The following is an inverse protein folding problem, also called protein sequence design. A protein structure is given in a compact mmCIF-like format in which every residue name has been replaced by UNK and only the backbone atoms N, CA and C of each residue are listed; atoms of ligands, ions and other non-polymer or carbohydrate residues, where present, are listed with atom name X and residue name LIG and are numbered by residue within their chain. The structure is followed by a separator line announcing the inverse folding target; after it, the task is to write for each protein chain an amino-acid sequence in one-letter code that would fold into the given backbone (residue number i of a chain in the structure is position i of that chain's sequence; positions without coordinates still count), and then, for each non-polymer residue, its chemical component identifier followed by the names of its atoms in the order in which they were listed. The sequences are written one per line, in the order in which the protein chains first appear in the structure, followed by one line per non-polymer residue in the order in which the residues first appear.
data_IF_149045751550
#
_entry.id   IF_149045751550
#
_cell.length_a   1.000
_cell.length_b   1.000
_cell.length_c   1.000
_cell.angle_alpha   90.00
_cell.angle_beta   90.00
_cell.angle_gamma   90.00
#
_symmetry.space_group_name_H-M   'P 1'
#
loop_
_entity.id
_entity.type
_entity.pdbx_description
1 polymer ?
#
# COMPACT_ATOMS: atom_id res chain seq x y z
N UNK A 1 30.41 25.04 -55.71
CA UNK A 1 29.33 24.05 -54.98
C UNK A 1 29.05 22.50 -55.01
N UNK A 2 30.20 22.28 -55.46
CA UNK A 2 30.52 20.12 -55.09
C UNK A 2 30.95 19.81 -53.29
N UNK A 3 31.71 20.59 -53.22
CA UNK A 3 32.34 20.58 -51.92
C UNK A 3 31.37 21.11 -50.57
N UNK A 4 30.63 22.16 -50.83
CA UNK A 4 29.18 22.50 -50.06
C UNK A 4 28.48 21.73 -50.03
N UNK A 5 28.04 20.78 -50.57
CA UNK A 5 26.98 19.69 -50.71
C UNK A 5 27.64 18.43 -50.44
N UNK A 6 28.93 17.95 -50.81
CA UNK A 6 29.65 16.94 -49.90
C UNK A 6 29.15 17.25 -48.21
N UNK A 7 29.73 18.37 -47.75
CA UNK A 7 30.16 19.36 -46.46
C UNK A 7 28.59 18.66 -45.86
N UNK A 8 27.46 19.46 -46.65
CA UNK A 8 26.31 19.61 -45.76
C UNK A 8 25.61 18.13 -46.18
N UNK A 9 26.30 16.95 -46.70
CA UNK A 9 25.68 15.54 -46.58
C UNK A 9 26.34 14.96 -45.17
N UNK A 10 27.93 15.15 -45.09
CA UNK A 10 28.13 14.43 -43.88
C UNK A 10 27.39 15.41 -42.57
N UNK A 11 27.05 16.63 -42.94
CA UNK A 11 26.61 17.36 -41.58
C UNK A 11 25.00 16.57 -41.15
N UNK A 12 24.45 16.60 -42.60
CA UNK A 12 22.61 15.81 -42.17
C UNK A 12 23.37 14.07 -41.57
N UNK A 13 24.00 13.40 -42.22
CA UNK A 13 24.71 11.86 -41.68
C UNK A 13 25.00 12.01 -40.10
N UNK A 14 25.43 12.92 -39.65
CA UNK A 14 25.82 12.96 -38.37
C UNK A 14 24.82 13.29 -37.52
N UNK A 15 23.89 14.15 -38.13
CA UNK A 15 22.35 14.72 -37.06
C UNK A 15 21.47 13.79 -37.33
N UNK A 16 21.46 12.74 -38.05
CA UNK A 16 20.59 11.38 -38.56
C UNK A 16 21.20 10.34 -37.48
N UNK A 17 22.60 10.09 -37.24
CA UNK A 17 22.73 9.55 -36.76
C UNK A 17 22.60 9.77 -34.65
N UNK A 18 23.03 11.40 -34.53
CA UNK A 18 22.33 11.44 -33.05
C UNK A 18 20.67 11.49 -32.96
N UNK A 19 19.99 12.10 -34.00
CA UNK A 19 18.22 11.95 -33.81
C UNK A 19 18.23 10.44 -33.13
N UNK A 20 18.74 9.78 -33.86
CA UNK A 20 18.36 7.60 -34.05
C UNK A 20 18.71 7.21 -32.65
N UNK A 21 19.36 8.65 -31.77
CA UNK A 21 20.16 7.54 -30.76
C UNK A 21 19.25 8.09 -29.28
N UNK A 22 19.06 9.32 -29.80
CA UNK A 22 18.12 10.49 -28.51
C UNK A 22 17.17 9.24 -27.80
N UNK A 23 16.57 8.53 -28.56
CA UNK A 23 15.44 7.31 -27.73
C UNK A 23 15.85 6.72 -26.77
N UNK A 24 17.08 6.22 -26.98
CA UNK A 24 17.91 5.51 -26.69
C UNK A 24 18.21 5.37 -25.41
N UNK A 25 19.12 6.80 -25.41
CA UNK A 25 19.12 7.78 -23.94
C UNK A 25 18.95 7.90 -22.99
N UNK A 26 17.57 8.13 -23.68
CA UNK A 26 16.42 8.96 -22.53
C UNK A 26 15.64 7.56 -21.96
N UNK A 27 14.87 6.38 -22.54
CA UNK A 27 14.79 5.26 -22.45
C UNK A 27 15.89 4.85 -21.01
N UNK A 28 17.20 4.74 -21.79
CA UNK A 28 18.29 4.23 -20.84
C UNK A 28 18.99 5.03 -19.18
N UNK A 29 18.34 6.54 -19.31
CA UNK A 29 18.22 6.99 -18.44
C UNK A 29 17.12 7.09 -16.98
N UNK A 30 15.76 7.15 -17.80
CA UNK A 30 14.63 7.13 -17.35
C UNK A 30 14.71 5.39 -16.68
N UNK A 31 15.43 4.19 -17.36
CA UNK A 31 15.13 3.02 -17.08
C UNK A 31 16.69 2.85 -15.40
N UNK A 32 17.62 3.48 -15.70
CA UNK A 32 18.20 3.71 -14.40
C UNK A 32 18.01 4.58 -13.47
N UNK A 33 17.09 5.22 -13.76
CA UNK A 33 16.23 5.99 -12.59
C UNK A 33 15.20 5.14 -11.67
N UNK A 34 14.45 4.76 -12.52
CA UNK A 34 13.33 3.29 -12.22
C UNK A 34 13.81 2.19 -11.51
N UNK A 35 15.59 1.88 -11.86
CA UNK A 35 16.29 0.72 -11.45
C UNK A 35 16.62 1.24 -10.14
N UNK A 36 17.40 2.38 -9.89
CA UNK A 36 17.99 3.32 -8.73
C UNK A 36 16.43 3.05 -8.08
N UNK A 37 15.78 3.74 -7.87
CA UNK A 37 14.63 3.63 -6.99
C UNK A 37 13.88 2.70 -6.47
N UNK A 38 13.89 1.34 -7.91
CA UNK A 38 13.95 0.15 -6.92
C UNK A 38 14.53 -0.46 -6.18
N UNK A 39 16.10 -0.32 -6.68
CA UNK A 39 17.47 -0.78 -5.83
C UNK A 39 17.45 -0.57 -4.45
N UNK A 40 17.09 0.95 -4.02
CA UNK A 40 17.32 1.77 -3.10
C UNK A 40 15.99 1.11 -2.21
N UNK A 41 14.62 1.34 -2.61
CA UNK A 41 13.81 0.71 -2.25
C UNK A 41 13.84 -0.89 -1.52
N UNK A 42 14.55 -1.80 -2.39
CA UNK A 42 14.73 -2.84 -2.50
C UNK A 42 15.66 -3.15 -1.00
N UNK A 43 16.63 -2.25 -0.88
CA UNK A 43 18.11 -2.58 -0.35
C UNK A 43 17.10 -1.91 1.39
N UNK A 44 16.08 -0.60 1.33
CA UNK A 44 15.35 0.00 2.14
C UNK A 44 15.34 -1.56 3.12
N UNK A 45 13.73 -2.02 2.47
CA UNK A 45 12.93 -3.03 2.55
C UNK A 45 13.82 -4.42 3.17
N UNK A 46 14.62 -4.55 2.72
CA UNK A 46 15.71 -5.73 2.97
C UNK A 46 16.37 -5.49 4.41
N UNK A 47 16.73 -4.25 4.41
CA UNK A 47 17.57 -3.71 5.91
C UNK A 47 16.20 -3.48 7.18
N UNK A 48 15.01 -3.40 6.99
CA UNK A 48 13.68 -3.36 7.80
C UNK A 48 13.35 -4.76 8.05
N UNK A 49 13.36 -5.89 6.86
CA UNK A 49 13.17 -7.21 7.29
C UNK A 49 14.08 -7.78 7.72
N UNK A 50 15.48 -7.58 7.76
CA UNK A 50 16.23 -8.33 8.86
C UNK A 50 16.59 -7.77 10.37
N UNK A 51 15.63 -6.67 10.35
CA UNK A 51 15.76 -5.83 12.24
C UNK A 51 14.43 -5.38 12.51
N UNK A 52 13.60 -6.09 11.89
CA UNK A 52 12.15 -5.84 12.35
C UNK A 52 11.03 -6.89 11.94
N UNK A 53 11.89 -7.90 11.62
CA UNK A 53 10.81 -9.12 11.32
C UNK A 53 9.91 -10.09 12.46
N UNK A 54 10.68 -9.45 13.38
CA UNK A 54 9.70 -10.00 14.77
C UNK A 54 8.80 -9.10 14.93
N UNK A 55 9.10 -7.61 14.83
CA UNK A 55 8.12 -6.54 14.90
C UNK A 55 6.62 -6.65 13.96
N UNK A 56 7.30 -6.58 12.68
CA UNK A 56 6.35 -6.86 11.56
C UNK A 56 5.67 -7.85 11.49
N UNK A 57 5.73 -8.95 12.44
CA UNK A 57 5.08 -10.11 12.84
C UNK A 57 4.23 -9.95 13.98
N UNK A 58 4.57 -9.38 14.73
CA UNK A 58 3.51 -9.10 16.11
C UNK A 58 2.48 -8.24 15.56
N UNK A 59 3.10 -6.91 14.52
CA UNK A 59 1.84 -5.98 14.16
C UNK A 59 0.86 -6.81 13.55
N UNK A 60 1.44 -7.34 12.61
CA UNK A 60 0.44 -8.48 11.40
C UNK A 60 -0.22 -9.14 12.38
N UNK A 61 0.03 -10.12 13.43
CA UNK A 61 -0.83 -10.74 14.36
C UNK A 61 -1.65 -10.46 15.18
N UNK A 62 -1.52 -8.83 15.59
CA UNK A 62 -2.23 -8.07 16.17
C UNK A 62 -3.54 -7.70 15.39
N UNK A 63 -3.02 -7.02 14.38
CA UNK A 63 -4.12 -6.47 12.85
C UNK A 63 -5.01 -7.42 12.93
N UNK A 64 -4.51 -8.60 12.68
CA UNK A 64 -5.17 -10.23 12.44
C UNK A 64 -6.39 -10.79 13.26
N UNK A 65 -5.89 -10.39 14.72
CA UNK A 65 -6.70 -10.15 16.04
C UNK A 65 -8.64 -9.65 16.04
N UNK A 66 -8.19 -8.54 15.02
CA UNK A 66 -9.69 -7.69 14.85
C UNK A 66 -10.29 -8.29 13.86
N UNK A 67 -10.21 -9.49 13.24
CA UNK A 67 -10.63 -10.44 11.93
C UNK A 67 -11.15 -11.63 12.56
N UNK A 68 -10.27 -12.34 13.51
CA UNK A 68 -10.09 -13.67 13.79
C UNK A 68 -10.77 -13.73 15.12
N UNK A 69 -10.54 -12.71 15.89
CA UNK A 69 -11.08 -12.83 17.60
C UNK A 69 -11.48 -10.96 17.82
N UNK A 70 -12.54 -10.98 17.09
CA UNK A 70 -13.06 -9.53 17.57
C UNK A 70 -13.67 -8.78 18.63
N UNK A 71 -13.63 -9.88 19.78
CA UNK A 71 -14.07 -9.66 20.85
C UNK A 71 -13.34 -9.80 21.49
N UNK A 72 -12.00 -10.47 21.74
CA UNK A 72 -10.94 -10.27 22.21
C UNK A 72 -10.33 -8.89 21.92
N UNK A 73 -9.69 -8.55 20.65
CA UNK A 73 -9.23 -7.31 20.15
C UNK A 73 -9.93 -6.17 20.69
N UNK A 74 -11.24 -5.84 20.47
CA UNK A 74 -12.24 -4.95 21.21
C UNK A 74 -11.79 -4.61 22.11
N UNK A 75 -12.13 -5.96 23.39
CA UNK A 75 -11.80 -5.68 24.57
C UNK A 75 -9.56 -4.82 25.18
N UNK A 76 -9.35 -5.28 24.37
CA UNK A 76 -8.06 -4.98 24.51
C UNK A 76 -7.46 -3.60 23.66
N UNK A 77 -7.61 -3.48 22.64
CA UNK A 77 -7.65 -2.80 21.82
C UNK A 77 -8.42 -1.47 21.97
N UNK A 78 -9.70 -1.77 21.26
CA UNK A 78 -11.02 -0.52 21.47
C UNK A 78 -11.98 -0.07 22.23
N UNK A 79 -11.24 -0.86 23.70
CA UNK A 79 -12.16 -0.42 25.09
C UNK A 79 -12.05 1.51 25.26
N UNK A 80 -12.52 2.36 24.75
CA UNK A 80 -12.38 3.69 25.29
C UNK A 80 -12.46 4.27 26.89
N UNK A 81 -12.37 3.55 27.54
CA UNK A 81 -13.00 3.73 28.86
C UNK A 81 -11.44 2.79 29.89
N UNK A 82 -10.63 2.89 29.05
CA UNK A 82 -9.52 1.67 29.35
C UNK A 82 -8.32 2.37 28.98
N UNK A 83 -7.48 2.90 30.15
CA UNK A 83 -6.30 4.00 28.93
C UNK A 83 -5.24 2.67 28.92
N UNK A 84 -4.87 1.51 29.31
CA UNK A 84 -4.19 0.26 28.43
C UNK A 84 -4.74 0.08 27.27
N UNK A 85 -6.17 -0.14 27.24
CA UNK A 85 -6.58 -0.42 25.78
C UNK A 85 -6.20 0.91 24.73
N UNK A 86 -6.34 2.35 25.07
CA UNK A 86 -5.89 3.18 24.88
C UNK A 86 -4.71 3.15 24.10
N UNK A 87 -3.29 2.80 25.47
CA UNK A 87 -2.30 3.02 25.00
C UNK A 87 -1.75 1.83 24.43
N UNK A 88 -2.39 0.98 24.16
CA UNK A 88 -2.15 -0.48 23.05
C UNK A 88 -2.31 -0.23 21.64
N UNK A 89 -3.52 0.61 21.70
CA UNK A 89 -3.77 0.82 20.52
C UNK A 89 -2.85 2.20 19.86
N UNK A 90 -2.58 3.28 20.77
CA UNK A 90 -1.68 4.41 20.43
C UNK A 90 -0.21 3.52 19.75
N UNK A 91 0.40 2.47 19.85
CA UNK A 91 1.21 1.92 20.43
C UNK A 91 1.13 1.20 18.91
N UNK A 92 0.03 0.49 18.21
CA UNK A 92 -0.11 -0.56 17.26
C UNK A 92 0.06 0.27 15.98
N UNK A 93 -0.64 1.86 16.23
CA UNK A 93 -0.60 2.76 15.14
C UNK A 93 0.78 2.90 15.35
N UNK A 94 1.81 3.64 16.21
CA UNK A 94 3.20 3.81 15.83
C UNK A 94 3.84 2.87 15.90
N UNK A 95 3.67 1.38 15.57
CA UNK A 95 4.57 0.20 15.15
C UNK A 95 4.27 0.18 13.75
N UNK A 96 3.24 -0.22 13.42
CA UNK A 96 2.19 0.21 12.29
C UNK A 96 3.08 0.94 11.04
N UNK A 97 2.92 2.24 11.68
CA UNK A 97 4.13 3.59 10.90
C UNK A 97 5.44 2.95 10.91
N UNK A 98 5.72 2.80 12.14
CA UNK A 98 7.61 2.32 11.80
C UNK A 98 7.50 1.19 10.52
N UNK A 99 7.08 -0.27 11.20
CA UNK A 99 7.10 -1.26 10.13
C UNK A 99 6.44 -1.31 8.79
N UNK A 100 5.42 -0.90 8.92
CA UNK A 100 4.63 -0.73 7.82
C UNK A 100 5.07 -0.30 6.11
N UNK A 101 5.23 -0.34 4.63
CA UNK A 101 5.45 -0.03 4.01
C UNK A 101 4.43 1.49 3.59
N UNK A 102 5.20 2.44 3.07
CA UNK A 102 3.97 3.36 2.54
C UNK A 102 2.67 3.28 2.24
N UNK A 103 2.76 2.04 1.38
CA UNK A 103 0.96 1.51 1.35
C UNK A 103 0.32 1.59 2.77
N UNK A 104 0.82 0.27 3.87
CA UNK A 104 0.41 0.48 4.80
C UNK A 104 0.14 1.43 5.42
N UNK A 105 1.06 2.28 5.52
CA UNK A 105 0.86 3.70 6.33
C UNK A 105 -0.45 4.61 5.84
N UNK A 106 -0.55 4.53 4.27
CA UNK A 106 -1.23 5.02 3.85
C UNK A 106 -2.72 4.40 4.46
N UNK A 107 -3.13 3.33 3.90
CA UNK A 107 -4.32 2.49 4.53
C UNK A 107 -4.52 2.85 6.00
N UNK A 108 -3.66 3.38 6.51
CA UNK A 108 -3.69 3.17 8.25
C UNK A 108 -4.08 4.67 8.48
N UNK A 109 -3.48 5.49 7.41
CA UNK A 109 -3.95 7.61 7.91
C UNK A 109 -5.63 7.01 7.65
N UNK A 110 -5.73 6.14 6.27
CA UNK A 110 -6.84 6.47 5.72
C UNK A 110 -8.07 5.93 7.00
N UNK A 111 -8.06 4.93 7.17
CA UNK A 111 -8.68 3.98 8.43
C UNK A 111 -8.92 5.15 9.63
N UNK A 112 -7.69 5.25 10.44
CA UNK A 112 -7.59 6.40 11.35
C UNK A 112 -8.44 7.17 11.14
N UNK A 113 -8.53 8.24 10.02
CA UNK A 113 -9.45 9.61 9.70
C UNK A 113 -10.71 8.98 9.25
N UNK A 114 -10.64 8.00 8.55
CA UNK A 114 -12.10 8.03 8.82
C UNK A 114 -12.82 7.49 10.70
N UNK A 115 -12.22 6.64 11.31
CA UNK A 115 -12.45 6.09 12.74
C UNK A 115 -12.81 7.79 13.53
N UNK A 116 -11.98 8.64 13.37
CA UNK A 116 -12.06 9.93 13.97
C UNK A 116 -13.43 10.63 12.92
N UNK A 117 -13.09 10.59 12.13
CA UNK A 117 -14.47 11.45 11.49
C UNK A 117 -15.65 11.43 11.67
N UNK A 118 -16.53 9.91 12.23
CA UNK A 118 -17.69 9.94 11.84
C UNK A 118 -18.69 10.86 12.26
N UNK A 119 -18.34 11.27 10.54
CA UNK A 119 -19.81 12.01 10.27
C UNK A 119 -21.36 11.68 9.96
N UNK A 120 -21.54 10.23 9.44
CA UNK A 120 -22.34 9.20 9.95
C UNK A 120 -22.48 8.14 10.14
N UNK A 121 -23.60 8.59 11.22
CA UNK A 121 -24.23 7.36 12.66
C UNK A 121 -24.79 6.15 11.78
N UNK A 122 -24.50 5.58 10.69
CA UNK A 122 -25.25 5.07 9.66
C UNK A 122 -24.48 3.44 9.34
N UNK A 123 -22.71 3.79 9.69
CA UNK A 123 -22.22 2.82 9.25
C UNK A 123 -21.97 1.46 10.70
N UNK A 124 -22.49 0.69 10.59
CA UNK A 124 -22.15 -0.54 11.82
C UNK A 124 -21.07 -1.02 12.00
N UNK A 125 -19.78 -0.42 11.65
CA UNK A 125 -18.43 -0.45 11.36
C UNK A 125 -18.18 -1.70 10.15
N UNK A 126 -19.08 -1.72 9.33
CA UNK A 126 -18.74 -2.53 8.13
C UNK A 126 -17.41 -1.83 7.11
N UNK A 127 -17.47 -0.52 7.20
CA UNK A 127 -16.53 -0.10 6.59
C UNK A 127 -15.05 -0.27 7.41
N UNK A 128 -15.20 -0.11 8.82
CA UNK A 128 -13.59 -0.43 9.35
C UNK A 128 -13.51 -1.96 9.43
N UNK A 129 -14.11 -2.92 9.16
CA UNK A 129 -14.00 -4.23 8.87
C UNK A 129 -13.14 -4.40 7.80
N UNK A 130 -13.32 -3.96 6.58
CA UNK A 130 -13.13 -3.90 5.26
C UNK A 130 -11.73 -2.95 5.41
N UNK A 131 -11.59 -1.79 6.29
CA UNK A 131 -10.17 -1.20 6.33
C UNK A 131 -9.04 -2.36 7.08
N UNK A 132 -9.66 -2.84 8.19
CA UNK A 132 -9.01 -3.78 8.57
C UNK A 132 -8.36 -5.05 7.82
N UNK A 133 -8.99 -5.45 6.90
CA UNK A 133 -8.33 -6.40 5.82
C UNK A 133 -7.74 -5.69 5.06
N UNK A 134 -7.48 -4.55 4.70
CA UNK A 134 -6.80 -4.18 3.41
C UNK A 134 -5.38 -4.07 4.70
N UNK A 135 -5.40 -3.50 5.82
CA UNK A 135 -4.45 -3.25 6.79
C UNK A 135 -3.74 -4.55 6.82
N UNK A 136 -4.29 -5.73 7.33
CA UNK A 136 -4.36 -7.04 7.47
C UNK A 136 -3.02 -7.64 6.06
N UNK A 137 -3.99 -7.37 4.74
CA UNK A 137 -3.63 -7.72 3.63
C UNK A 137 -1.83 -6.92 3.25
N UNK A 138 -1.90 -5.84 3.44
CA UNK A 138 -0.80 -4.90 3.40
C UNK A 138 0.51 -5.38 3.94
N UNK A 139 0.52 -5.36 5.08
CA UNK A 139 0.95 -5.47 6.30
C UNK A 139 1.53 -7.34 5.64
N UNK A 140 0.89 -8.30 5.53
CA UNK A 140 1.13 -9.62 4.99
C UNK A 140 2.18 -9.73 4.00
N UNK A 141 1.90 -8.45 2.72
CA UNK A 141 2.41 -8.49 1.44
C UNK A 141 3.70 -7.66 2.34
N UNK A 142 3.77 -6.66 3.37
CA UNK A 142 5.40 -6.58 3.42
C UNK A 142 5.93 -7.94 4.80
N UNK A 143 5.38 -8.38 5.02
CA UNK A 143 6.42 -9.20 5.92
C UNK A 143 6.77 -10.53 5.14
N UNK A 144 5.78 -10.84 4.40
CA UNK A 144 6.26 -12.05 3.24
C UNK A 144 6.28 -12.15 2.24
N UNK A 145 6.14 -10.94 1.56
CA UNK A 145 5.81 -10.65 0.02
C UNK A 145 4.78 -11.60 -0.73
N UNK A 146 3.68 -11.75 -0.09
CA UNK A 146 2.69 -12.45 -0.43
C UNK A 146 1.65 -11.78 -0.49
N UNK A 147 0.51 -11.56 -1.49
CA UNK A 147 -0.55 -10.75 -1.63
C UNK A 147 -1.74 -11.45 -1.65
N UNK A 148 -2.23 -11.21 -0.56
CA UNK A 148 -4.05 -11.74 -0.13
C UNK A 148 -5.18 -10.52 -0.59
N UNK A 149 -5.78 -11.34 -1.15
CA UNK A 149 -6.93 -9.90 -1.17
C UNK A 149 -7.64 -9.64 -0.20
N UNK A 150 -7.96 -8.44 0.33
CA UNK A 150 -8.62 -7.86 1.84
C UNK A 150 -9.78 -8.67 1.68
N UNK A 151 -11.14 -8.65 1.02
CA UNK A 151 -11.96 -8.97 1.06
C UNK A 151 -12.44 -10.48 1.00
N UNK A 152 -11.51 -11.35 0.41
CA UNK A 152 -10.91 -12.75 0.84
C UNK A 152 -10.76 -12.84 2.45
N UNK A 153 -10.17 -12.47 3.09
CA UNK A 153 -9.83 -12.58 4.34
C UNK A 153 -11.61 -12.24 5.24
N UNK A 154 -12.09 -11.26 5.37
CA UNK A 154 -13.38 -11.38 5.54
C UNK A 154 -14.94 -12.73 5.21
N UNK A 155 -14.18 -13.44 4.81
CA UNK A 155 -14.91 -14.74 4.49
C UNK A 155 -14.34 -15.42 5.58
N UNK A 156 -13.37 -15.33 6.39
CA UNK A 156 -12.59 -16.20 7.45
C UNK A 156 -13.52 -16.32 8.55
N UNK A 157 -14.35 -15.04 9.02
CA UNK A 157 -14.97 -14.77 9.94
C UNK A 157 -16.38 -14.60 10.09
N UNK A 158 -17.43 -13.74 8.57
CA UNK A 158 -18.30 -13.59 8.46
C UNK A 158 -18.97 -14.50 7.80
N UNK A 159 -20.18 -14.78 8.32
CA UNK A 159 -21.10 -16.16 8.14
C UNK A 159 -21.93 -15.85 6.96
N UNK A 160 -22.21 -14.68 7.17
CA UNK A 160 -23.03 -13.57 6.62
C UNK A 160 -22.35 -13.05 5.53
N UNK A 161 -21.12 -13.22 5.33
CA UNK A 161 -20.66 -12.82 4.09
C UNK A 161 -21.47 -12.29 2.83
N UNK A 162 -21.91 -13.65 2.33
CA UNK A 162 -22.93 -14.03 1.47
C UNK A 162 -23.99 -12.67 1.36
N UNK A 163 -24.53 -12.58 2.70
CA UNK A 163 -25.51 -11.40 2.31
C UNK A 163 -25.12 -9.96 2.34
N UNK A 164 -24.32 -9.43 2.60
CA UNK A 164 -23.53 -7.64 3.06
C UNK A 164 -22.48 -8.39 1.74
N UNK A 165 -22.03 -8.98 0.84
CA UNK A 165 -21.09 -8.93 0.21
C UNK A 165 -20.67 -7.83 -1.10
N UNK A 166 -22.17 -7.04 -1.65
CA UNK A 166 -21.91 -6.18 -2.46
C UNK A 166 -21.79 -4.68 -1.49
N UNK A 167 -22.22 -4.69 -0.02
CA UNK A 167 -21.82 -3.63 0.43
C UNK A 167 -20.25 -3.50 0.86
N UNK A 168 -19.82 -5.01 0.97
CA UNK A 168 -18.24 -4.60 1.24
C UNK A 168 -17.69 -4.14 0.14
N UNK A 169 -17.96 -5.24 -1.18
CA UNK A 169 -17.42 -4.67 -2.46
C UNK A 169 -17.30 -2.97 -2.35
N UNK A 170 -18.36 -2.31 -1.94
CA UNK A 170 -18.56 -0.66 -2.29
C UNK A 170 -17.48 -0.09 -1.68
N UNK A 171 -17.59 -0.53 -0.06
CA UNK A 171 -16.75 -0.59 1.05
C UNK A 171 -15.61 -0.30 0.18
N UNK A 172 -15.13 -1.08 -0.13
CA UNK A 172 -13.41 -1.52 -1.03
C UNK A 172 -13.36 -0.92 -2.09
N UNK A 173 -14.15 -0.25 -2.60
CA UNK A 173 -14.42 0.91 -3.87
C UNK A 173 -13.84 1.83 -3.23
N UNK A 174 -14.37 2.24 -2.11
CA UNK A 174 -14.19 3.47 -1.47
C UNK A 174 -12.53 4.09 -1.58
N UNK A 175 -12.62 2.81 -0.42
CA UNK A 175 -10.93 2.71 0.12
C UNK A 175 -10.14 2.84 -0.73
N UNK A 176 -10.04 2.24 -1.84
CA UNK A 176 -9.87 1.80 -3.34
C UNK A 176 -9.06 3.56 -3.47
N UNK A 177 -10.21 3.92 -3.77
CA UNK A 177 -10.40 5.72 -4.32
C UNK A 177 -9.90 6.67 -3.06
N UNK A 178 -10.27 6.40 -1.90
CA UNK A 178 -9.59 6.94 -0.76
C UNK A 178 -8.04 6.46 -0.95
N UNK A 179 -7.15 5.67 -1.18
CA UNK A 179 -6.08 5.66 -1.16
C UNK A 179 -5.29 5.78 -2.17
N UNK A 180 -6.04 5.54 -3.30
CA UNK A 180 -5.89 6.03 -4.78
C UNK A 180 -5.61 7.31 -5.26
N UNK A 181 -6.19 8.25 -4.28
CA UNK A 181 -6.56 9.46 -4.68
C UNK A 181 -5.35 9.59 -4.20
N UNK A 182 -4.40 9.30 -3.23
CA UNK A 182 -2.83 9.69 -2.55
C UNK A 182 -1.62 9.79 -3.71
N UNK A 183 -2.35 9.08 -5.11
CA UNK A 183 -0.83 8.57 -6.00
C UNK A 183 -0.87 7.01 -6.19
N UNK A 184 -1.43 6.06 -5.45
CA UNK A 184 -0.77 4.59 -5.71
C UNK A 184 -2.45 4.14 -6.70
N UNK A 185 -2.26 3.71 -7.65
CA UNK A 185 -2.77 2.60 -8.76
C UNK A 185 -2.71 1.35 -8.42
N UNK A 186 -3.93 1.10 -7.38
CA UNK A 186 -3.44 -0.48 -7.84
C UNK A 186 -4.15 -1.58 -8.70
N UNK A 187 -4.95 -0.82 -10.01
CA UNK A 187 -5.29 -1.86 -10.83
C UNK A 187 -4.15 -1.91 -11.84
N UNK A 188 -2.23 -1.30 -11.41
CA UNK A 188 -1.65 -1.27 -13.03
C UNK A 188 -0.86 -2.57 -12.78
N UNK A 189 -0.92 -3.33 -12.15
CA UNK A 189 -0.34 -4.83 -11.74
C UNK A 189 -0.79 -6.12 -12.61
N UNK A 190 0.12 -6.48 -13.85
CA UNK A 190 -0.29 -7.61 -14.19
C UNK A 190 0.57 -8.60 -13.31
#
# INVERSE_FOLDING_TARGET
MIIINIVMTLAIFVLIGVVLKLPEYITKSWLEETKNKNAHNIQIESYFKQLGGQQQQEILSIWTEFLTDIAEATRKYSNAQSPDSIKRFNKLLHDTVIYGSDRTVNILTNYTHNMYSKKDNNDDGGKMMVYVAYIISSLKEDFSGYHVKPLSLLKLKLKDYDDYVDKYKEYAKEIEREIGGGGYDWNNRN
#
